data_IF_598116022483
#
_entry.id   IF_598116022483
#
_cell.length_a   1.000
_cell.length_b   1.000
_cell.length_c   1.000
_cell.angle_alpha   90.00
_cell.angle_beta   90.00
_cell.angle_gamma   90.00
#
_symmetry.space_group_name_H-M   'P 1'
#
loop_
_entity.id
_entity.type
_entity.pdbx_description
1 polymer ?
#
# COMPACT_ATOMS: atom_id res chain seq x y z
N UNK A 1 0.63 -10.69 -15.89
CA UNK A 1 -1.05 -11.01 -14.78
C UNK A 1 -1.55 -12.38 -15.08
N UNK A 2 -1.77 -12.66 -16.05
CA UNK A 2 -3.05 -13.94 -15.96
C UNK A 2 -1.50 -14.94 -15.72
N UNK A 3 -1.10 -15.01 -16.15
CA UNK A 3 0.17 -16.17 -15.85
C UNK A 3 0.42 -16.21 -14.49
N UNK A 4 0.85 -15.32 -14.15
CA UNK A 4 1.44 -15.13 -12.46
C UNK A 4 -0.20 -15.42 -11.62
N UNK A 5 -0.87 -15.31 -12.38
CA UNK A 5 -2.42 -15.05 -11.25
C UNK A 5 -2.49 -16.97 -10.93
N UNK A 6 -2.55 -17.67 -12.58
CA UNK A 6 -2.45 -18.98 -12.75
C UNK A 6 -1.30 -20.04 -11.39
N UNK A 7 -0.48 -18.78 -11.76
CA UNK A 7 0.70 -19.59 -10.72
C UNK A 7 0.27 -19.89 -9.76
N UNK A 8 -0.10 -18.09 -8.92
CA UNK A 8 -0.31 -18.65 -7.77
C UNK A 8 -1.11 -19.18 -7.25
N UNK A 9 -2.29 -19.28 -8.16
CA UNK A 9 -3.46 -20.49 -7.69
C UNK A 9 -2.44 -22.39 -7.56
N UNK A 10 -1.77 -22.36 -8.90
CA UNK A 10 -1.28 -23.57 -8.68
C UNK A 10 -0.34 -23.88 -7.45
N UNK A 11 0.00 -22.81 -6.73
CA UNK A 11 1.20 -22.75 -5.80
C UNK A 11 0.71 -23.05 -4.40
N UNK A 12 -0.78 -22.52 -4.31
CA UNK A 12 -1.73 -22.40 -3.18
C UNK A 12 -2.25 -24.05 -3.22
N UNK A 13 -2.77 -24.94 -4.82
CA UNK A 13 -3.08 -26.28 -4.81
C UNK A 13 -2.24 -27.06 -4.58
N UNK A 14 -0.65 -26.55 -4.54
CA UNK A 14 0.01 -27.96 -3.99
C UNK A 14 0.38 -27.43 -2.52
N UNK A 15 0.32 -26.40 -2.10
CA UNK A 15 0.26 -26.12 -0.52
C UNK A 15 -0.55 -27.08 0.09
N UNK A 16 -1.54 -25.99 -0.20
CA UNK A 16 -2.85 -27.34 0.27
C UNK A 16 -2.62 -29.13 -0.04
N UNK A 17 -2.39 -29.19 -0.90
CA UNK A 17 -2.44 -30.96 -0.71
C UNK A 17 -1.03 -31.20 0.09
N UNK A 18 -0.36 -30.59 0.21
CA UNK A 18 0.80 -30.93 1.10
C UNK A 18 0.25 -31.01 2.79
N UNK A 19 -0.62 -29.52 2.88
CA UNK A 19 -1.21 -30.14 4.34
C UNK A 19 -2.38 -30.85 4.60
N UNK A 20 -3.21 -31.28 3.05
CA UNK A 20 -4.23 -32.44 3.57
C UNK A 20 -3.16 -33.53 3.74
N UNK A 21 -2.11 -33.77 2.81
CA UNK A 21 -1.19 -34.85 3.25
C UNK A 21 -0.89 -35.28 4.51
N UNK A 22 -0.70 -34.48 4.94
CA UNK A 22 0.12 -34.42 6.77
C UNK A 22 -1.19 -34.40 7.52
N UNK A 23 -2.31 -34.42 7.12
CA UNK A 23 -3.35 -34.32 8.41
C UNK A 23 -4.25 -35.60 8.55
N UNK A 24 -4.68 -35.61 9.45
CA UNK A 24 -5.62 -36.78 10.05
C UNK A 24 -6.74 -37.62 9.18
N UNK A 25 -7.11 -36.71 8.28
CA UNK A 25 -7.84 -37.29 7.70
C UNK A 25 -7.67 -39.02 7.09
N UNK A 26 -8.95 -38.96 6.69
CA UNK A 26 -8.38 -41.01 5.87
C UNK A 26 -8.11 -40.86 4.66
N UNK A 27 -7.74 -41.54 4.19
CA UNK A 27 -7.32 -41.77 2.69
C UNK A 27 -8.48 -40.92 1.65
N UNK A 28 -10.05 -41.88 1.92
CA UNK A 28 -11.03 -41.39 1.03
C UNK A 28 -10.88 -39.74 1.74
N UNK A 29 -11.21 -39.52 2.21
CA UNK A 29 -11.40 -38.11 2.85
C UNK A 29 -10.19 -37.50 2.53
N UNK A 30 -9.01 -37.78 2.12
CA UNK A 30 -7.91 -36.70 1.81
C UNK A 30 -8.05 -36.71 -0.13
N UNK A 31 -8.43 -37.94 -0.52
CA UNK A 31 -8.66 -37.83 -2.24
C UNK A 31 -10.06 -37.17 -2.51
N UNK A 32 -11.19 -36.88 -1.70
CA UNK A 32 -12.27 -35.70 -1.75
C UNK A 32 -12.05 -34.92 -1.61
N UNK A 33 -11.23 -33.90 -0.52
CA UNK A 33 -10.85 -32.88 -0.29
C UNK A 33 -9.51 -32.26 -1.62
N UNK A 34 -8.85 -33.24 -1.86
CA UNK A 34 -7.89 -32.54 -3.25
C UNK A 34 -8.93 -32.70 -4.15
N UNK A 35 -9.46 -33.83 -4.67
CA UNK A 35 -10.61 -33.13 -5.37
C UNK A 35 -11.40 -32.50 -5.91
N UNK A 36 -11.89 -31.73 -4.50
CA UNK A 36 -12.69 -30.80 -4.20
C UNK A 36 -11.50 -29.34 -4.62
N UNK A 37 -10.34 -29.39 -3.80
CA UNK A 37 -9.20 -27.87 -4.25
C UNK A 37 -8.91 -27.75 -5.81
N UNK A 38 -8.81 -28.84 -6.54
CA UNK A 38 -8.35 -28.97 -7.95
C UNK A 38 -9.90 -28.43 -8.46
N UNK A 39 -11.12 -28.91 -8.36
CA UNK A 39 -12.23 -28.05 -8.98
C UNK A 39 -12.14 -27.26 -9.29
N UNK A 40 -12.05 -26.31 -7.67
CA UNK A 40 -12.18 -24.97 -7.61
C UNK A 40 -11.33 -23.98 -8.33
N UNK A 41 -9.88 -24.66 -8.35
CA UNK A 41 -8.79 -23.87 -8.68
C UNK A 41 -9.24 -23.78 -10.59
N UNK A 42 -9.50 -25.19 -11.22
CA UNK A 42 -9.92 -25.28 -12.41
C UNK A 42 -10.93 -24.01 -12.54
N UNK A 43 -11.79 -24.25 -11.90
CA UNK A 43 -13.15 -23.21 -12.57
C UNK A 43 -12.55 -21.64 -12.24
N UNK A 44 -11.37 -21.21 -11.43
CA UNK A 44 -10.97 -19.98 -10.98
C UNK A 44 -9.85 -19.84 -12.15
N UNK A 45 -9.47 -20.54 -12.70
CA UNK A 45 -8.33 -20.63 -13.73
C UNK A 45 -9.22 -20.43 -15.68
N UNK A 46 -10.16 -21.14 -15.19
CA UNK A 46 -11.28 -21.33 -16.68
C UNK A 46 -11.59 -19.53 -16.81
N UNK A 47 -12.38 -19.18 -15.54
CA UNK A 47 -12.59 -17.88 -15.38
C UNK A 47 -11.40 -16.50 -15.67
N UNK A 48 -10.57 -16.63 -15.34
CA UNK A 48 -9.19 -15.73 -15.47
C UNK A 48 -8.81 -15.82 -16.94
N UNK A 49 -8.47 -17.33 -17.54
CA UNK A 49 -8.41 -17.38 -18.77
C UNK A 49 -9.05 -15.88 -19.74
N UNK A 50 -10.67 -16.19 -19.41
CA UNK A 50 -11.62 -15.33 -20.59
C UNK A 50 -11.60 -14.25 -19.55
N UNK A 51 -10.57 -13.25 -18.38
CA UNK A 51 -11.28 -12.28 -18.43
C UNK A 51 -10.37 -10.82 -19.16
N UNK A 52 -10.16 -9.90 -19.66
CA UNK A 52 -9.57 -8.98 -19.84
C UNK A 52 -9.19 -8.01 -19.88
N UNK A 53 -9.63 -7.83 -18.28
CA UNK A 53 -9.05 -6.81 -17.09
C UNK A 53 -8.33 -7.71 -16.08
N UNK A 54 -7.14 -6.49 -16.22
CA UNK A 54 -6.18 -7.13 -14.95
C UNK A 54 -6.05 -7.39 -13.95
N UNK A 55 -6.98 -6.40 -13.39
CA UNK A 55 -7.59 -5.98 -11.96
C UNK A 55 -8.38 -7.15 -11.54
N UNK A 56 -9.74 -7.62 -12.33
CA UNK A 56 -10.50 -8.72 -12.35
C UNK A 56 -9.56 -9.46 -12.35
N UNK A 57 -8.43 -9.66 -12.66
CA UNK A 57 -7.26 -11.23 -12.64
C UNK A 57 -6.77 -11.76 -11.38
N UNK A 58 -6.85 -10.08 -10.98
CA UNK A 58 -5.91 -10.31 -9.69
C UNK A 58 -6.77 -10.49 -8.17
N UNK A 59 -7.66 -9.80 -8.72
CA UNK A 59 -9.25 -10.29 -7.01
C UNK A 59 -9.41 -11.43 -6.99
N UNK A 60 -9.64 -12.10 -8.49
CA UNK A 60 -10.41 -13.30 -8.46
C UNK A 60 -9.39 -14.87 -8.14
N UNK A 61 -8.14 -14.34 -8.60
CA UNK A 61 -6.77 -15.07 -7.92
C UNK A 61 -6.24 -14.97 -6.60
N UNK A 62 -6.63 -13.75 -6.17
CA UNK A 62 -6.81 -14.19 -4.70
C UNK A 62 -8.00 -14.25 -3.81
N UNK A 63 -8.96 -14.07 -4.17
CA UNK A 63 -10.12 -14.82 -3.76
C UNK A 63 -9.93 -16.54 -3.83
N UNK A 64 -9.57 -17.26 -5.17
CA UNK A 64 -9.23 -18.63 -5.28
C UNK A 64 -8.57 -19.10 -4.16
N UNK A 65 -7.08 -18.41 -4.36
CA UNK A 65 -6.16 -18.38 -2.91
C UNK A 65 -6.39 -18.57 -1.65
N UNK A 66 -7.27 -17.62 -1.59
CA UNK A 66 -7.92 -17.36 -0.27
C UNK A 66 -8.83 -18.79 -0.04
N UNK A 67 -9.72 -18.90 -0.71
CA UNK A 67 -10.96 -20.25 -0.30
C UNK A 67 -10.17 -21.39 -0.55
N UNK A 68 -9.02 -21.76 -1.35
CA UNK A 68 -7.93 -22.94 -1.22
C UNK A 68 -7.51 -23.16 -0.17
N UNK A 69 -6.70 -22.62 0.57
CA UNK A 69 -6.00 -21.68 1.51
C UNK A 69 -6.91 -22.53 2.84
N UNK A 70 -8.14 -21.69 2.50
CA UNK A 70 -9.21 -22.32 3.83
C UNK A 70 -10.22 -23.91 3.32
N UNK A 71 -10.09 -24.49 2.62
CA UNK A 71 -10.87 -25.54 2.06
C UNK A 71 -10.29 -26.84 3.02
N UNK A 72 -11.70 -27.44 3.77
CA UNK A 72 -11.45 -28.22 4.54
C UNK A 72 -10.71 -28.46 6.06
N UNK A 73 -10.60 -26.88 6.29
CA UNK A 73 -11.06 -25.93 8.09
C UNK A 73 -11.55 -26.21 8.65
N UNK A 74 -12.23 -25.83 9.60
CA UNK A 74 -13.45 -26.07 10.49
C UNK A 74 -13.62 -24.55 10.65
N UNK A 75 -14.70 -23.83 10.95
CA UNK A 75 -15.41 -22.71 10.74
C UNK A 75 -14.37 -21.80 11.40
N UNK A 76 -13.89 -22.29 13.08
CA UNK A 76 -13.38 -21.62 13.97
C UNK A 76 -11.58 -21.50 13.47
N UNK A 77 -11.17 -22.15 12.71
CA UNK A 77 -9.65 -22.36 12.42
C UNK A 77 -9.58 -21.62 11.03
N UNK A 78 -10.76 -21.62 9.97
CA UNK A 78 -10.42 -20.58 9.15
C UNK A 78 -10.30 -19.25 9.44
N UNK A 79 -11.47 -18.99 10.45
CA UNK A 79 -11.66 -17.34 11.01
C UNK A 79 -10.26 -16.58 11.89
N UNK A 80 -9.92 -17.81 12.26
CA UNK A 80 -8.26 -17.34 13.31
C UNK A 80 -7.59 -17.17 12.38
N UNK A 81 -7.38 -17.94 11.12
CA UNK A 81 -6.09 -17.86 10.22
C UNK A 81 -6.66 -16.00 9.44
N UNK A 82 -8.03 -16.06 8.88
CA UNK A 82 -8.19 -14.71 8.46
C UNK A 82 -7.72 -13.81 9.44
N UNK A 83 -8.11 -13.79 10.51
CA UNK A 83 -8.05 -12.80 11.59
C UNK A 83 -6.26 -12.25 11.44
N UNK A 84 -5.21 -13.85 11.82
CA UNK A 84 -3.90 -13.73 11.45
C UNK A 84 -3.91 -13.21 10.37
N UNK A 85 -4.30 -13.26 9.48
CA UNK A 85 -4.15 -12.29 7.90
C UNK A 85 -3.74 -11.19 8.28
N UNK A 86 -5.14 -10.81 8.83
CA UNK A 86 -5.49 -9.42 8.89
C UNK A 86 -4.24 -8.60 10.09
N UNK A 87 -4.05 -9.58 10.60
CA UNK A 87 -2.96 -8.63 12.29
C UNK A 87 -1.61 -8.74 11.22
N UNK A 88 -1.41 -9.47 10.26
CA UNK A 88 -0.15 -8.83 9.89
C UNK A 88 -0.22 -8.20 8.69
N UNK A 89 -1.29 -7.55 8.17
CA UNK A 89 -0.91 -5.80 7.42
C UNK A 89 -0.81 -4.78 8.23
N UNK A 90 0.48 -4.67 8.82
CA UNK A 90 1.03 -3.48 9.53
C UNK A 90 0.45 -2.60 9.51
N UNK A 91 -0.14 -1.74 7.84
CA UNK A 91 -0.92 -0.64 7.37
C UNK A 91 -1.56 0.02 8.16
N UNK A 92 -2.87 -1.28 8.50
CA UNK A 92 -3.80 -0.98 9.59
C UNK A 92 -4.04 -0.53 10.49
N UNK A 93 -4.93 0.51 10.80
CA UNK A 93 -4.70 0.81 12.53
C UNK A 93 -5.26 -0.53 13.13
N UNK A 94 -5.88 -0.39 14.66
CA UNK A 94 -6.28 -0.90 15.40
C UNK A 94 -7.84 -0.95 15.29
N UNK A 95 -8.56 -0.13 15.10
CA UNK A 95 -9.77 0.19 14.58
C UNK A 95 -10.38 -0.37 13.47
N UNK A 96 -9.29 -0.29 12.21
CA UNK A 96 -9.63 -1.19 11.02
C UNK A 96 -9.55 -2.99 11.25
N UNK A 97 -8.30 -3.28 12.18
CA UNK A 97 -8.48 -4.07 12.47
C UNK A 97 -9.86 -5.17 13.67
N UNK A 98 -9.74 -4.30 14.36
CA UNK A 98 -11.10 -4.75 14.86
C UNK A 98 -12.32 -4.76 14.12
N UNK A 99 -12.25 -4.44 13.73
CA UNK A 99 -13.28 -3.45 12.41
C UNK A 99 -13.71 -5.33 11.53
N UNK A 100 -12.60 -5.29 10.99
CA UNK A 100 -12.71 -6.19 10.06
C UNK A 100 -12.53 -7.79 10.37
N UNK A 101 -12.05 -8.11 11.80
CA UNK A 101 -12.11 -8.65 12.72
C UNK A 101 -13.83 -9.44 13.17
N UNK A 102 -14.41 -8.30 13.41
CA UNK A 102 -15.66 -8.59 13.31
C UNK A 102 -16.34 -9.07 12.31
N UNK A 103 -16.09 -8.77 10.90
CA UNK A 103 -16.40 -8.99 10.17
C UNK A 103 -16.22 -10.28 9.83
N UNK A 104 -15.00 -10.88 10.21
CA UNK A 104 -14.51 -12.23 9.95
C UNK A 104 -15.34 -13.13 11.02
N UNK A 105 -15.67 -12.65 12.20
CA UNK A 105 -16.54 -13.47 13.07
C UNK A 105 -18.24 -13.41 12.47
N UNK A 106 -18.59 -12.59 11.69
CA UNK A 106 -19.82 -12.75 11.31
C UNK A 106 -20.02 -13.40 9.52
N UNK A 107 -19.02 -13.75 9.44
CA UNK A 107 -18.56 -14.39 7.73
C UNK A 107 -19.00 -16.02 8.09
N UNK A 108 -20.17 -16.57 6.95
CA UNK A 108 -20.59 -17.73 7.20
C UNK A 108 -20.19 -18.68 5.96
N UNK A 109 -19.31 -18.08 5.00
CA UNK A 109 -18.49 -18.97 4.10
C UNK A 109 -17.26 -18.32 3.79
N UNK A 110 -16.53 -19.62 3.44
CA UNK A 110 -15.06 -18.99 3.10
C UNK A 110 -14.98 -17.49 1.77
N UNK A 111 -15.99 -17.53 1.29
CA UNK A 111 -15.69 -16.72 -0.03
C UNK A 111 -16.23 -15.62 0.55
N UNK A 112 -17.34 -15.34 1.59
CA UNK A 112 -17.41 -14.10 2.61
C UNK A 112 -15.93 -13.66 3.14
N UNK A 113 -14.87 -14.41 3.43
CA UNK A 113 -14.25 -13.96 4.14
C UNK A 113 -12.91 -13.95 3.56
N UNK A 114 -12.81 -14.42 2.24
CA UNK A 114 -11.73 -14.07 1.17
C UNK A 114 -11.98 -12.25 0.95
N UNK A 115 -13.33 -12.10 0.34
CA UNK A 115 -14.15 -10.84 0.72
C UNK A 115 -13.26 -9.64 1.49
N UNK A 116 -13.76 -10.38 2.86
CA UNK A 116 -12.92 -9.66 3.83
C UNK A 116 -12.00 -9.05 3.93
N UNK A 117 -10.95 -10.49 3.36
CA UNK A 117 -9.42 -10.75 3.37
C UNK A 117 -9.16 -9.25 2.24
N UNK A 118 -9.33 -9.24 0.82
CA UNK A 118 -9.35 -8.23 -0.06
C UNK A 118 -9.49 -7.08 0.56
N UNK A 119 -10.99 -6.67 1.29
CA UNK A 119 -11.56 -5.70 2.25
C UNK A 119 -9.85 -4.98 2.79
N UNK A 120 -9.31 -5.74 3.83
CA UNK A 120 -8.47 -5.28 4.48
C UNK A 120 -6.74 -5.51 3.83
N UNK A 121 -6.77 -5.68 2.55
CA UNK A 121 -5.61 -6.09 1.55
C UNK A 121 -5.55 -4.46 1.13
N UNK A 122 -6.81 -4.10 0.49
CA UNK A 122 -6.98 -2.64 -0.51
C UNK A 122 -6.60 -1.60 1.02
N UNK A 123 -7.53 -1.97 1.96
CA UNK A 123 -6.89 -0.92 3.05
C UNK A 123 -6.24 -0.39 3.46
N UNK A 124 -5.24 -1.43 3.53
CA UNK A 124 -3.75 -1.36 3.83
C UNK A 124 -3.24 -1.13 2.90
N UNK A 125 -3.29 -0.96 1.84
CA UNK A 125 -2.72 -0.02 0.51
C UNK A 125 -3.36 1.05 0.74
N UNK A 126 -4.26 1.52 0.74
CA UNK A 126 -4.82 3.05 0.93
C UNK A 126 -4.32 3.67 1.93
N UNK A 127 -4.08 2.96 3.40
CA UNK A 127 -3.38 3.72 4.70
C UNK A 127 -2.02 3.15 4.03
N UNK A 128 -1.07 2.73 3.25
CA UNK A 128 0.57 3.27 2.93
C UNK A 128 0.14 4.53 1.62
N UNK A 129 -0.50 4.59 0.95
CA UNK A 129 -0.40 5.64 0.03
C UNK A 129 -0.65 6.92 0.90
N UNK A 130 -1.55 6.97 1.71
CA UNK A 130 -1.74 8.40 2.55
C UNK A 130 -0.67 8.54 3.73
N UNK A 131 -0.36 7.50 4.05
CA UNK A 131 1.54 7.95 4.84
C UNK A 131 2.37 8.13 4.10
N UNK A 132 2.51 7.47 3.10
CA UNK A 132 3.22 8.05 1.86
C UNK A 132 3.26 10.08 1.61
N UNK A 133 1.81 10.30 1.67
CA UNK A 133 1.60 11.69 1.63
C UNK A 133 1.36 12.61 2.26
N UNK A 134 1.32 11.80 3.58
CA UNK A 134 1.66 12.48 5.32
C UNK A 134 3.08 13.06 5.01
N UNK A 135 3.80 12.13 5.14
CA UNK A 135 5.67 12.39 5.26
C UNK A 135 6.09 13.66 4.33
N UNK A 136 5.45 13.41 3.05
CA UNK A 136 6.13 14.31 2.23
C UNK A 136 5.55 15.21 2.10
N UNK A 137 4.19 15.64 2.62
CA UNK A 137 3.22 17.11 3.04
C UNK A 137 4.55 17.62 4.45
N UNK A 138 4.77 17.03 5.36
CA UNK A 138 5.53 17.02 6.07
C UNK A 138 7.15 17.78 5.91
N UNK A 139 7.53 17.09 5.06
CA UNK A 139 9.31 17.40 4.50
C UNK A 139 8.83 18.78 4.13
N UNK A 140 7.62 19.01 3.51
CA UNK A 140 7.65 20.86 2.74
C UNK A 140 7.22 21.36 3.84
N UNK A 141 6.49 21.52 4.74
CA UNK A 141 6.24 21.84 5.90
C UNK A 141 7.37 22.18 6.55
N UNK A 142 8.78 21.06 7.34
CA UNK A 142 9.49 21.89 7.86
C UNK A 142 10.72 22.73 7.06
N UNK A 143 10.47 22.03 5.42
CA UNK A 143 11.67 23.04 4.50
C UNK A 143 10.93 24.60 4.53
N UNK A 144 9.93 24.78 4.45
CA UNK A 144 8.93 26.36 4.56
C UNK A 144 9.37 27.42 6.49
N UNK A 145 9.42 26.01 7.33
CA UNK A 145 9.62 26.41 9.04
C UNK A 145 11.41 27.06 8.76
N UNK A 146 12.07 25.95 7.96
CA UNK A 146 13.74 26.28 7.96
C UNK A 146 13.77 27.77 7.32
N UNK A 147 12.99 27.66 6.16
CA UNK A 147 13.38 29.35 5.24
C UNK A 147 12.71 30.06 5.93
N UNK A 148 11.63 30.30 6.34
CA UNK A 148 11.02 31.35 7.23
C UNK A 148 11.99 31.95 8.49
N UNK A 149 12.99 31.06 8.87
CA UNK A 149 13.39 31.46 10.26
C UNK A 149 14.36 31.95 9.12
N UNK A 150 15.54 31.45 8.54
CA UNK A 150 16.48 32.07 7.04
C UNK A 150 15.84 33.68 7.04
N UNK A 151 15.49 33.48 6.20
CA UNK A 151 14.57 34.78 5.91
C UNK A 151 14.53 36.11 6.95
N UNK A 152 14.17 35.56 8.16
CA UNK A 152 14.20 36.53 9.87
C UNK A 152 15.53 36.60 9.86
N UNK A 153 15.88 36.30 9.68
CA UNK A 153 17.78 36.07 10.23
C UNK A 153 18.26 37.09 9.08
N UNK A 154 17.78 37.26 7.73
CA UNK A 154 18.27 38.11 6.85
C UNK A 154 18.38 39.72 6.98
N UNK A 155 18.84 40.44 6.13
CA UNK A 155 19.13 41.61 5.96
C UNK A 155 18.32 42.11 5.16
N UNK A 156 17.18 41.38 5.02
CA UNK A 156 16.27 42.10 3.83
C UNK A 156 14.91 42.98 4.77
N UNK A 157 14.45 44.09 4.15
CA UNK A 157 13.45 45.01 4.90
C UNK A 157 11.82 44.23 4.86
N UNK A 158 11.46 44.70 6.22
CA UNK A 158 10.01 43.90 6.66
C UNK A 158 9.14 43.42 5.56
N UNK A 159 8.79 44.45 4.42
CA UNK A 159 7.93 44.45 3.38
C UNK A 159 8.75 42.98 2.41
N UNK A 160 10.31 43.08 2.19
CA UNK A 160 10.71 42.04 1.23
C UNK A 160 10.62 40.76 2.26
N UNK A 161 11.09 40.49 3.16
CA UNK A 161 10.87 39.70 4.32
C UNK A 161 9.36 38.91 4.37
N UNK A 162 8.36 39.61 4.23
CA UNK A 162 6.78 39.55 4.03
C UNK A 162 6.43 39.09 3.03
N UNK A 163 7.06 39.52 1.50
CA UNK A 163 6.77 39.14 0.11
C UNK A 163 7.18 37.77 -0.31
N UNK A 164 8.75 37.76 0.44
CA UNK A 164 9.58 36.28 0.33
C UNK A 164 8.37 34.92 1.13
N UNK A 165 8.24 35.09 2.42
CA UNK A 165 7.62 34.64 3.05
C UNK A 165 5.94 34.05 2.43
N UNK A 166 5.26 34.88 1.64
CA UNK A 166 3.97 34.61 0.82
C UNK A 166 4.84 34.07 -0.35
N UNK A 167 5.64 34.18 -0.84
CA UNK A 167 5.87 33.00 -1.82
C UNK A 167 6.46 31.91 -1.57
N UNK A 168 7.28 32.00 -0.60
CA UNK A 168 7.18 30.40 -0.25
C UNK A 168 5.80 29.49 0.59
N UNK A 169 5.79 30.23 0.95
CA UNK A 169 3.86 29.86 1.79
C UNK A 169 3.07 29.81 0.20
N UNK A 170 2.93 30.44 -0.71
CA UNK A 170 2.33 30.03 -2.03
C UNK A 170 2.48 28.97 -2.55
N UNK A 171 4.23 28.89 -2.72
CA UNK A 171 4.79 27.23 -3.49
C UNK A 171 4.51 25.95 -2.86
N UNK A 172 4.87 26.25 -1.66
CA UNK A 172 4.53 24.61 -0.79
C UNK A 172 2.70 24.71 -0.35
N UNK A 173 1.57 25.27 -0.64
CA UNK A 173 0.45 25.08 -0.94
C UNK A 173 0.54 24.70 -2.08
N UNK A 174 0.54 25.06 -2.90
CA UNK A 174 0.69 24.54 -4.63
C UNK A 174 1.29 22.88 -5.15
N UNK A 175 2.16 23.07 -4.04
CA UNK A 175 2.79 21.52 -4.14
C UNK A 175 2.32 20.53 -3.30
N UNK A 176 1.56 20.83 -2.10
CA UNK A 176 0.83 20.34 -1.15
C UNK A 176 -0.54 19.77 -1.71
N UNK A 177 -1.01 20.54 -2.76
CA UNK A 177 -2.09 20.69 -3.51
C UNK A 177 -2.32 19.08 -4.64
N UNK A 178 -1.09 19.68 -5.20
CA UNK A 178 -0.96 18.47 -6.26
C UNK A 178 -0.74 17.15 -5.52
N UNK A 179 0.14 16.83 -4.17
CA UNK A 179 0.72 15.92 -3.71
C UNK A 179 -0.56 15.51 -3.64
N UNK A 180 -1.97 15.68 -2.58
CA UNK A 180 -2.65 15.00 -2.28
C UNK A 180 -3.31 14.43 -3.63
N UNK A 181 -3.36 14.74 -4.50
CA UNK A 181 -4.07 14.79 -5.71
C UNK A 181 -3.28 12.90 -6.54
N UNK A 182 -2.20 12.84 -6.09
CA UNK A 182 -1.51 12.15 -6.47
C UNK A 182 -1.50 10.22 -6.36
N UNK A 183 -1.64 9.35 -7.00
CA UNK A 183 -1.65 7.97 -6.94
C UNK A 183 -0.86 7.02 -6.51
N UNK A 184 0.79 8.06 -7.30
CA UNK A 184 1.82 6.92 -7.65
C UNK A 184 2.70 7.56 -6.23
N UNK A 185 3.54 6.84 -5.72
CA UNK A 185 4.34 7.06 -4.74
C UNK A 185 5.63 7.41 -4.62
N UNK A 186 5.86 7.37 -5.95
CA UNK A 186 7.48 7.53 -6.83
C UNK A 186 6.92 9.44 -6.99
N UNK A 187 5.69 9.16 -7.61
CA UNK A 187 5.48 10.78 -8.24
C UNK A 187 5.40 11.98 -7.17
N UNK A 188 4.94 11.18 -5.79
CA UNK A 188 4.65 11.78 -4.81
C UNK A 188 6.57 12.78 -3.82
N UNK A 189 6.89 11.00 -3.71
CA UNK A 189 8.21 11.82 -3.67
C UNK A 189 9.14 12.51 -4.80
N UNK A 190 8.94 12.15 -5.59
CA UNK A 190 9.81 13.48 -6.84
C UNK A 190 9.58 14.66 -6.55
N UNK A 191 7.99 15.43 -6.21
CA UNK A 191 7.50 16.52 -6.31
C UNK A 191 7.64 16.84 -4.94
N UNK A 192 7.63 16.31 -3.75
CA UNK A 192 8.15 17.07 -2.01
C UNK A 192 9.59 16.98 -2.54
N UNK A 193 10.55 16.25 -3.33
CA UNK A 193 11.66 16.43 -3.22
C UNK A 193 11.91 17.87 -4.27
N UNK A 194 11.73 17.95 -4.86
CA UNK A 194 11.78 19.49 -5.77
C UNK A 194 11.07 20.93 -5.14
N UNK A 195 9.97 20.18 -4.87
CA UNK A 195 9.08 21.60 -3.60
C UNK A 195 9.81 21.81 -2.34
N UNK A 196 10.97 20.83 -1.89
CA UNK A 196 11.90 20.87 -0.64
C UNK A 196 13.51 21.87 -1.39
N UNK A 197 13.31 21.71 -2.39
CA UNK A 197 15.01 21.93 -3.09
C UNK A 197 14.56 23.64 -3.10
N UNK A 198 13.20 23.99 -4.71
CA UNK A 198 12.78 25.18 -4.59
C UNK A 198 12.62 25.73 -3.35
N UNK A 199 11.88 25.87 -2.61
CA UNK A 199 11.87 26.33 -0.94
C UNK A 199 13.44 27.04 -0.62
N UNK A 200 14.14 25.83 -0.39
CA UNK A 200 15.07 26.26 0.27
C UNK A 200 16.23 27.15 -0.47
N UNK A 201 16.46 27.04 -2.08
CA UNK A 201 16.88 27.98 -2.89
C UNK A 201 15.83 29.38 -2.95
N UNK A 202 15.06 29.42 -2.71
CA UNK A 202 14.23 30.73 -2.75
C UNK A 202 14.93 32.35 -2.44
N UNK A 203 14.90 33.58 -3.01
CA UNK A 203 15.40 34.70 -2.28
C UNK A 203 17.28 34.39 -2.16
N UNK A 204 17.96 33.34 -2.56
CA UNK A 204 18.95 33.18 -2.48
C UNK A 204 19.94 33.91 -3.75
N UNK A 205 20.96 34.35 -3.86
CA UNK A 205 21.82 34.59 -5.31
C UNK A 205 22.35 33.54 -5.57
N UNK A 206 22.47 33.56 -7.10
CA UNK A 206 23.03 32.89 -8.34
C UNK A 206 24.01 32.44 -7.30
N UNK A 207 25.21 32.78 -7.00
CA UNK A 207 26.50 31.84 -6.61
C UNK A 207 26.10 31.12 -5.15
N UNK A 208 25.01 31.42 -3.86
CA UNK A 208 24.78 31.03 -3.09
C UNK A 208 23.86 29.68 -3.22
N UNK A 209 22.96 29.70 -4.62
CA UNK A 209 21.99 28.86 -4.99
C UNK A 209 23.02 27.88 -5.65
N UNK A 210 23.77 27.99 -6.15
CA UNK A 210 24.81 26.82 -6.50
C UNK A 210 25.73 26.38 -5.84
N UNK A 211 26.41 26.96 -4.70
CA UNK A 211 27.00 26.41 -3.47
C UNK A 211 26.11 25.58 -3.12
N UNK A 212 24.85 25.56 -2.36
CA UNK A 212 23.86 24.90 -2.18
C UNK A 212 23.69 23.95 -2.43
N UNK A 213 23.37 23.53 -3.97
CA UNK A 213 22.76 22.75 -4.47
C UNK A 213 24.28 21.51 -5.03
N UNK A 214 25.29 22.02 -4.55
CA UNK A 214 26.32 21.61 -5.18
C UNK A 214 26.28 20.83 -3.30
N UNK A 215 26.09 21.18 -2.50
CA UNK A 215 26.03 20.65 -1.03
C UNK A 215 25.16 19.16 -1.11
N UNK A 216 23.79 20.03 -1.38
CA UNK A 216 22.94 18.77 -1.35
C UNK A 216 23.09 17.37 -2.48
N UNK A 217 23.38 17.78 -3.35
CA UNK A 217 23.68 16.81 -4.51
C UNK A 217 25.37 15.73 -3.65
N UNK A 218 25.89 16.63 -3.26
CA UNK A 218 27.16 15.64 -2.58
C UNK A 218 26.56 14.91 -0.92
N UNK A 219 25.81 15.03 -0.51
CA UNK A 219 24.86 14.30 0.32
C UNK A 219 23.86 12.92 -0.52
N UNK A 220 23.51 13.24 -1.53
CA UNK A 220 22.64 12.23 -2.23
C UNK A 220 23.82 11.18 -2.89
N UNK A 221 24.46 10.45 -2.24
CA UNK A 221 25.66 9.33 -2.78
C UNK A 221 24.86 8.10 -2.18
N UNK A 222 24.61 6.82 -3.13
CA UNK A 222 23.96 5.94 -1.97
C UNK A 222 24.81 5.04 -1.26
#
# INVERSE_FOLDING_TARGET
>A
MKAEAIQAIDDAVKAKEMAIEKSDLTTEEKAALKGNVEAHANEAKATIATLDNDVEVAELASEAVTNITLMGMDDETAKATAKDTIAALSTLTPEQQDQLSQAIDKATSNKEIAQILQQAEAQAEENYKQGVKAEAIQAIDDAVKAKEMAIEKSDLTTEEKAALKGNVEAHANEAKATIATLDNDVEVAELASEAVTNITLMGMDDETAKATIKILLQHYQP
#
